data_IF_832763153418
#
_entry.id   IF_832763153418
#
_cell.length_a   1.000
_cell.length_b   1.000
_cell.length_c   1.000
_cell.angle_alpha   90.00
_cell.angle_beta   90.00
_cell.angle_gamma   90.00
#
_symmetry.space_group_name_H-M   'P 1'
#
loop_
_entity.id
_entity.type
_entity.pdbx_description
1 polymer ?
#
# COMPACT_ATOMS: atom_id res chain seq x y z
N UNK A 1 22.68 34.38 23.78
CA UNK A 1 22.74 33.86 22.51
C UNK A 1 23.15 32.43 22.69
N UNK A 2 21.80 31.66 22.23
CA UNK A 2 21.87 29.85 22.75
C UNK A 2 21.81 29.63 21.04
N UNK A 3 23.32 29.15 20.91
CA UNK A 3 23.59 28.30 19.62
C UNK A 3 22.74 27.09 19.72
N UNK A 4 21.51 27.19 19.03
CA UNK A 4 20.71 25.54 18.91
C UNK A 4 21.71 25.33 17.90
N UNK A 5 22.71 23.98 18.15
CA UNK A 5 23.37 23.12 17.57
C UNK A 5 21.67 22.08 17.05
N UNK A 6 21.38 22.86 15.86
CA UNK A 6 20.71 21.70 15.24
C UNK A 6 21.44 19.90 14.80
N UNK A 7 21.73 19.27 15.78
CA UNK A 7 22.39 18.07 15.14
C UNK A 7 21.71 17.86 14.02
N UNK A 8 22.25 17.87 12.60
CA UNK A 8 21.36 17.95 11.29
C UNK A 8 22.18 16.08 11.04
N UNK A 9 21.34 14.99 11.57
CA UNK A 9 21.02 13.78 11.57
C UNK A 9 21.32 13.64 9.89
N UNK A 10 22.71 12.92 9.46
CA UNK A 10 23.19 12.09 8.15
C UNK A 10 22.16 11.16 8.03
N UNK A 11 21.80 10.99 6.35
CA UNK A 11 20.95 9.94 6.07
C UNK A 11 21.18 8.71 6.15
N UNK A 12 22.91 8.45 6.29
CA UNK A 12 23.62 7.53 6.46
C UNK A 12 23.75 6.93 7.51
N UNK A 13 23.19 7.88 8.71
CA UNK A 13 23.48 7.30 10.28
C UNK A 13 22.16 6.22 9.97
N UNK A 14 20.95 6.10 9.57
CA UNK A 14 20.24 5.01 9.59
C UNK A 14 20.13 4.01 8.25
N UNK A 15 21.30 4.00 8.06
CA UNK A 15 22.46 2.20 6.73
C UNK A 15 22.49 2.06 7.87
N UNK A 16 21.68 0.74 7.06
CA UNK A 16 21.53 -0.69 7.51
C UNK A 16 21.13 -2.12 6.76
N UNK A 17 21.64 -2.92 6.67
CA UNK A 17 21.98 -4.12 5.66
C UNK A 17 20.58 -5.19 6.56
N UNK A 18 19.98 -4.48 5.40
CA UNK A 18 18.22 -5.78 5.90
C UNK A 18 18.08 -6.73 5.16
N UNK A 19 18.14 -7.81 5.54
CA UNK A 19 18.26 -9.02 5.33
C UNK A 19 16.70 -9.33 4.37
N UNK A 20 17.06 -9.77 3.15
CA UNK A 20 15.42 -9.69 1.93
C UNK A 20 14.64 -10.78 2.76
N UNK A 21 14.76 -11.60 3.67
CA UNK A 21 13.87 -12.68 4.59
C UNK A 21 12.85 -11.79 5.34
N UNK A 22 13.92 -10.66 5.95
CA UNK A 22 12.96 -9.88 6.87
C UNK A 22 12.07 -9.13 6.55
N UNK A 23 12.13 -8.49 5.12
CA UNK A 23 10.99 -8.01 4.25
C UNK A 23 9.57 -8.49 4.52
N UNK A 24 8.90 -8.19 4.97
CA UNK A 24 7.57 -8.59 4.90
C UNK A 24 7.04 -8.80 3.55
N UNK A 25 6.21 -9.32 2.89
CA UNK A 25 5.63 -9.44 1.80
C UNK A 25 3.61 -9.54 1.99
N UNK A 26 3.91 -9.98 2.97
CA UNK A 26 1.77 -10.23 3.15
C UNK A 26 2.45 -9.85 4.71
N UNK A 27 0.85 -9.34 5.36
CA UNK A 27 0.19 -9.36 6.97
C UNK A 27 0.26 -11.17 7.17
N UNK A 28 0.75 -11.12 8.44
CA UNK A 28 0.76 -12.11 9.72
C UNK A 28 -0.39 -13.01 9.02
N UNK A 29 -0.33 -14.34 8.77
CA UNK A 29 -1.15 -15.55 8.64
C UNK A 29 -1.27 -16.50 9.16
N UNK A 30 -1.87 -17.30 9.27
CA UNK A 30 -1.75 -19.23 10.24
C UNK A 30 -2.11 -19.76 8.92
N UNK A 31 -1.49 -20.24 8.61
CA UNK A 31 -1.38 -21.38 7.28
C UNK A 31 -2.46 -23.01 7.62
N UNK A 32 -2.60 -23.31 7.42
CA UNK A 32 -3.97 -24.36 7.17
C UNK A 32 -3.68 -25.47 5.95
N UNK A 33 -3.13 -26.81 5.69
CA UNK A 33 -3.34 -27.72 4.69
C UNK A 33 -4.22 -28.38 4.70
N UNK A 34 -5.32 -28.59 3.75
CA UNK A 34 -6.54 -29.01 3.17
C UNK A 34 -6.40 -30.18 3.25
N UNK A 35 -7.02 -31.46 3.10
CA UNK A 35 -7.32 -32.86 2.63
C UNK A 35 -6.82 -33.37 1.51
N UNK A 36 -7.00 -32.03 0.32
CA UNK A 36 -6.38 -32.13 -0.95
C UNK A 36 -5.10 -31.52 -0.95
N UNK A 37 -4.15 -31.44 -0.05
CA UNK A 37 -2.96 -30.71 -0.52
C UNK A 37 -2.84 -29.42 -0.48
N UNK A 38 -4.20 -28.77 -0.85
CA UNK A 38 -3.86 -26.60 -0.85
C UNK A 38 -3.39 -26.17 0.56
N UNK A 39 -3.29 -25.24 0.12
CA UNK A 39 -2.88 -24.02 1.52
C UNK A 39 -3.91 -23.25 1.98
N UNK A 40 -4.84 -22.76 2.81
CA UNK A 40 -5.67 -21.99 3.04
C UNK A 40 -4.27 -20.54 4.06
N UNK A 41 -5.17 -19.41 4.08
CA UNK A 41 -4.07 -18.67 5.04
C UNK A 41 -5.34 -17.95 5.52
N UNK A 42 -5.35 -18.06 6.79
CA UNK A 42 -6.09 -17.31 7.35
C UNK A 42 -5.15 -15.76 8.29
N UNK A 43 -5.17 -14.45 7.65
CA UNK A 43 -4.34 -13.21 8.17
C UNK A 43 -4.50 -12.83 9.20
N UNK A 44 -4.12 -12.47 9.76
CA UNK A 44 -3.38 -11.99 11.47
C UNK A 44 -3.23 -10.38 11.60
N UNK A 45 -3.99 -9.75 11.21
CA UNK A 45 -3.04 -8.40 10.91
C UNK A 45 -3.15 -7.81 12.80
N UNK A 46 -3.37 -8.20 13.36
CA UNK A 46 -3.39 -7.57 14.79
C UNK A 46 -2.22 -8.88 15.43
N UNK A 47 -1.73 -9.34 14.89
CA UNK A 47 -0.74 -10.54 15.46
C UNK A 47 0.92 -9.88 15.00
N UNK A 48 0.81 -8.77 14.20
CA UNK A 48 2.06 -8.50 14.01
C UNK A 48 2.64 -8.42 15.44
N UNK A 49 3.89 -8.52 15.09
CA UNK A 49 5.34 -7.74 16.57
C UNK A 49 4.85 -6.44 16.61
N UNK A 50 4.82 -6.56 18.15
CA UNK A 50 5.02 -5.06 18.54
C UNK A 50 6.20 -4.60 18.86
N UNK A 51 6.80 -3.11 18.56
CA UNK A 51 7.96 -2.79 19.27
C UNK A 51 7.66 -1.31 19.73
N UNK A 52 7.70 -1.13 21.00
CA UNK A 52 7.69 0.16 21.92
C UNK A 52 8.56 1.15 21.96
N UNK A 53 9.13 2.19 21.57
CA UNK A 53 9.81 2.85 22.12
C UNK A 53 9.57 4.18 23.13
N UNK A 54 10.11 4.04 24.44
CA UNK A 54 10.08 4.65 25.42
C UNK A 54 11.13 6.19 25.08
N UNK A 55 10.70 6.94 24.23
CA UNK A 55 10.93 8.76 23.83
C UNK A 55 12.12 9.41 24.83
N UNK A 56 11.81 9.22 26.30
CA UNK A 56 12.30 9.90 27.31
C UNK A 56 13.57 9.02 27.76
N UNK A 57 13.23 7.71 28.25
CA UNK A 57 14.03 6.94 29.10
C UNK A 57 14.77 6.14 27.97
N UNK A 58 14.48 6.47 26.21
CA UNK A 58 14.68 5.39 25.26
C UNK A 58 14.61 4.01 25.41
N UNK A 59 14.44 3.30 26.32
CA UNK A 59 13.74 2.02 26.34
C UNK A 59 12.67 1.75 25.47
N UNK A 60 13.42 0.38 25.13
CA UNK A 60 12.93 -0.77 23.72
C UNK A 60 12.34 -1.43 24.45
N UNK A 61 11.14 -2.19 24.42
CA UNK A 61 10.50 -3.35 24.86
C UNK A 61 9.15 -3.91 23.51
N UNK A 62 9.99 -5.13 23.10
CA UNK A 62 9.52 -6.16 22.69
C UNK A 62 9.27 -7.47 22.33
N UNK A 63 8.99 -7.94 24.04
CA UNK A 63 9.06 -8.98 24.45
C UNK A 63 8.08 -9.03 25.82
N UNK A 64 7.03 -9.90 25.66
CA UNK A 64 5.61 -10.05 27.06
C UNK A 64 6.53 -9.93 28.67
N UNK A 65 5.72 -9.44 29.08
CA UNK A 65 6.32 -9.49 30.50
C UNK A 65 5.61 -10.46 31.80
N UNK A 66 5.61 -10.87 32.37
CA UNK A 66 4.75 -11.76 33.40
C UNK A 66 4.16 -10.49 34.36
N UNK A 67 3.92 -10.84 35.25
CA UNK A 67 3.21 -9.91 36.47
C UNK A 67 4.22 -9.14 37.33
N UNK A 68 5.59 -10.46 37.39
CA UNK A 68 6.76 -9.62 38.34
C UNK A 68 7.42 -9.19 37.25
N UNK A 69 7.62 -8.67 35.90
CA UNK A 69 8.04 -7.76 35.10
C UNK A 69 9.21 -8.37 34.17
N UNK A 70 9.17 -9.93 34.80
CA UNK A 70 9.83 -10.50 33.80
C UNK A 70 9.71 -11.23 32.34
N UNK A 71 10.84 -11.14 31.51
CA UNK A 71 10.02 -11.71 29.68
C UNK A 71 9.78 -13.00 29.95
N UNK A 72 8.38 -13.19 29.38
CA UNK A 72 7.91 -14.13 29.27
C UNK A 72 8.61 -15.28 28.08
N UNK A 73 8.89 -16.68 28.62
CA UNK A 73 9.77 -17.62 27.71
C UNK A 73 8.46 -18.07 27.08
N UNK A 74 9.11 -18.78 25.50
CA UNK A 74 8.69 -19.59 24.71
C UNK A 74 8.87 -20.55 24.88
N UNK A 75 8.67 -21.71 24.38
CA UNK A 75 8.29 -23.45 24.28
C UNK A 75 10.02 -23.48 24.45
N UNK A 76 10.63 -22.99 22.53
CA UNK A 76 11.93 -22.72 22.56
C UNK A 76 12.95 -21.89 23.30
N UNK A 77 12.29 -21.37 24.78
CA UNK A 77 13.25 -21.03 25.45
C UNK A 77 13.95 -19.45 25.11
N UNK A 78 12.82 -19.11 23.74
CA UNK A 78 12.85 -17.82 23.34
C UNK A 78 12.14 -16.84 24.44
N UNK A 79 12.50 -14.93 23.91
CA UNK A 79 11.07 -14.78 24.30
C UNK A 79 9.89 -14.39 23.33
N UNK A 80 8.83 -14.46 24.51
CA UNK A 80 7.81 -14.31 23.31
C UNK A 80 7.28 -12.82 22.95
N UNK A 81 7.29 -12.59 21.46
CA UNK A 81 6.95 -10.73 21.27
C UNK A 81 5.67 -10.72 21.87
N UNK A 82 5.60 -9.30 21.70
CA UNK A 82 4.05 -8.38 21.85
C UNK A 82 4.16 -8.81 20.57
N UNK A 83 2.61 -8.67 20.23
CA UNK A 83 1.64 -8.10 19.60
C UNK A 83 0.84 -7.14 19.02
N UNK A 84 0.40 -6.43 18.04
CA UNK A 84 -0.14 -5.33 18.06
C UNK A 84 -1.55 -5.11 19.20
N UNK A 85 -1.94 -6.38 19.38
CA UNK A 85 -3.06 -5.88 20.39
C UNK A 85 -2.25 -6.01 21.89
N UNK A 86 -1.37 -6.06 22.05
CA UNK A 86 -0.59 -5.39 23.82
C UNK A 86 -0.55 -3.85 23.34
N UNK A 87 -0.63 -3.36 21.86
CA UNK A 87 -1.03 -1.68 21.85
C UNK A 87 -1.63 -1.00 22.67
N UNK A 88 -2.82 -1.67 23.55
CA UNK A 88 -3.65 -1.27 24.05
C UNK A 88 -3.22 -0.68 25.60
N UNK A 89 -2.33 -1.39 26.28
CA UNK A 89 -1.91 -1.18 27.76
C UNK A 89 -0.84 0.16 27.42
N UNK A 90 -1.12 1.38 26.30
CA UNK A 90 -0.07 1.92 26.41
C UNK A 90 -1.35 3.04 26.12
N UNK A 91 -2.11 2.88 26.42
CA UNK A 91 -3.31 4.19 25.76
C UNK A 91 -3.65 4.59 27.08
N UNK A 92 -4.30 5.87 27.78
CA UNK A 92 -5.29 5.94 28.76
C UNK A 92 -6.61 6.86 27.95
N UNK A 93 -7.26 6.92 28.85
CA UNK A 93 -8.91 7.78 28.89
C UNK A 93 -8.42 9.10 28.15
N UNK A 94 -8.97 9.55 27.23
CA UNK A 94 -8.74 11.38 26.28
C UNK A 94 -8.10 10.84 25.47
N UNK A 95 -6.83 9.64 25.56
CA UNK A 95 -6.11 9.84 23.90
C UNK A 95 -6.68 9.89 22.37
N UNK A 96 -6.58 10.38 21.42
CA UNK A 96 -6.98 10.50 20.31
C UNK A 96 -6.39 9.67 19.37
N UNK A 97 -7.72 8.49 18.82
CA UNK A 97 -6.85 7.80 17.47
C UNK A 97 -7.48 8.28 16.51
N UNK A 98 -6.74 8.39 15.15
CA UNK A 98 -7.03 8.74 13.48
C UNK A 98 -6.64 7.48 13.30
N UNK A 99 -7.63 7.33 12.83
CA UNK A 99 -7.50 6.01 11.51
C UNK A 99 -7.82 6.40 9.88
N UNK A 100 -6.99 5.74 9.15
CA UNK A 100 -7.46 5.83 7.64
C UNK A 100 -8.70 5.07 7.65
N UNK A 101 -9.25 5.42 6.75
CA UNK A 101 -10.52 4.54 6.58
C UNK A 101 -11.09 4.95 4.93
N UNK A 102 -9.73 5.06 4.19
CA UNK A 102 -9.90 4.70 2.67
C UNK A 102 -10.22 3.30 2.36
N UNK A 103 -11.39 3.08 1.77
CA UNK A 103 -11.99 1.66 0.86
C UNK A 103 -10.95 2.07 -0.39
N UNK A 104 -9.60 0.98 -0.86
CA UNK A 104 -8.79 0.85 -1.52
C UNK A 104 -9.83 0.36 -2.84
N UNK A 105 -9.04 1.01 -3.54
CA UNK A 105 -9.65 0.48 -5.33
C UNK A 105 -8.29 -0.12 -6.12
N UNK A 106 -8.79 -1.08 -7.43
CA UNK A 106 -7.75 -1.46 -8.01
C UNK A 106 -6.90 -0.16 -8.71
N UNK A 107 -6.28 0.56 -8.40
CA UNK A 107 -5.90 1.98 -8.75
C UNK A 107 -4.52 1.32 -9.45
N UNK A 108 -3.65 0.37 -9.74
CA UNK A 108 -2.37 0.11 -10.82
C UNK A 108 -3.01 -0.18 -12.01
N UNK A 109 -2.96 0.25 -13.10
CA UNK A 109 -3.11 -0.29 -14.54
C UNK A 109 -1.89 0.08 -15.56
N UNK A 110 -2.08 -1.50 -15.81
CA UNK A 110 -0.73 -1.22 -16.94
C UNK A 110 -0.97 -1.48 -18.45
N UNK A 111 -0.40 -0.83 -19.23
CA UNK A 111 -1.30 -0.81 -20.86
C UNK A 111 -0.09 -0.27 -21.38
N UNK A 112 0.08 0.06 -22.95
CA UNK A 112 0.52 0.66 -23.97
C UNK A 112 0.66 1.72 -24.72
N UNK A 113 1.67 2.58 -24.96
CA UNK A 113 1.51 4.04 -25.75
C UNK A 113 1.15 3.92 -27.24
N UNK A 114 0.55 4.60 -27.93
CA UNK A 114 0.16 4.67 -28.69
C UNK A 114 1.02 4.84 -30.04
N UNK A 115 1.08 4.54 -31.07
CA UNK A 115 2.49 4.32 -32.00
C UNK A 115 3.82 3.70 -31.88
N UNK A 116 4.18 3.36 -29.95
CA UNK A 116 5.09 2.48 -30.06
C UNK A 116 4.66 1.65 -29.05
N UNK A 117 4.24 1.11 -28.96
CA UNK A 117 3.90 -0.13 -27.96
C UNK A 117 4.49 -0.21 -27.06
N UNK A 118 4.83 1.06 -26.33
CA UNK A 118 5.62 0.95 -25.35
C UNK A 118 4.89 0.79 -24.60
N UNK A 119 5.24 0.21 -23.37
CA UNK A 119 4.86 -0.56 -21.95
C UNK A 119 4.82 0.68 -20.97
N UNK A 120 3.70 0.90 -20.56
CA UNK A 120 3.42 1.93 -19.25
C UNK A 120 2.46 1.13 -18.08
N UNK A 121 2.78 2.23 -17.31
CA UNK A 121 2.21 2.11 -15.67
C UNK A 121 1.49 3.46 -15.47
N UNK A 122 0.15 3.04 -15.48
CA UNK A 122 -0.45 4.46 -15.06
C UNK A 122 -1.38 3.96 -13.50
N UNK A 123 -0.97 5.04 -12.72
CA UNK A 123 -1.83 4.94 -11.20
C UNK A 123 -2.60 6.08 -10.85
N UNK A 124 -3.93 5.40 -10.80
CA UNK A 124 -4.81 6.10 -10.86
C UNK A 124 -5.32 6.76 -8.83
N UNK A 125 -5.23 8.18 -9.11
CA UNK A 125 -5.07 9.10 -7.87
C UNK A 125 -7.22 9.42 -7.05
N UNK A 126 -7.49 9.75 -8.32
CA UNK A 126 -8.53 10.21 -8.07
C UNK A 126 -9.30 10.42 -9.27
N UNK A 127 -10.51 10.39 -8.89
CA UNK A 127 -11.86 11.24 -10.21
C UNK A 127 -11.93 12.33 -9.94
N UNK A 128 -11.76 13.53 -10.87
CA UNK A 128 -11.77 14.65 -11.45
C UNK A 128 -13.09 15.07 -11.77
N UNK A 129 -13.56 14.60 -12.29
CA UNK A 129 -14.63 14.82 -12.79
C UNK A 129 -15.65 13.03 -14.02
N UNK A 130 -16.55 13.22 -13.35
CA UNK A 130 -17.15 11.81 -13.62
C UNK A 130 -17.94 11.91 -15.14
N UNK A 131 -18.59 12.97 -15.66
CA UNK A 131 -19.34 13.56 -17.09
C UNK A 131 -17.90 13.43 -18.04
N UNK A 132 -17.01 13.76 -17.72
CA UNK A 132 -15.70 14.09 -18.54
C UNK A 132 -15.08 12.51 -18.47
N UNK A 133 -15.60 11.83 -17.45
CA UNK A 133 -14.11 10.93 -17.16
C UNK A 133 -13.05 11.62 -16.85
N UNK A 134 -12.54 12.66 -16.53
CA UNK A 134 -11.09 13.25 -16.17
C UNK A 134 -10.73 12.41 -14.59
N UNK A 135 -9.67 11.84 -14.95
CA UNK A 135 -8.35 11.26 -13.90
C UNK A 135 -7.56 12.28 -13.78
N UNK A 136 -7.05 12.11 -12.10
CA UNK A 136 -5.74 12.21 -11.71
C UNK A 136 -4.90 11.02 -10.97
N UNK A 137 -3.98 11.55 -12.04
CA UNK A 137 -2.84 9.69 -12.37
C UNK A 137 -1.55 10.45 -11.98
N UNK A 138 -0.88 9.04 -11.58
CA UNK A 138 0.82 9.10 -11.96
C UNK A 138 0.91 8.41 -12.77
N UNK A 139 2.25 8.32 -13.82
CA UNK A 139 2.43 7.61 -15.10
C UNK A 139 4.25 6.87 -14.80
N UNK A 140 3.92 6.15 -15.71
CA UNK A 140 5.76 5.68 -15.80
C UNK A 140 5.31 4.94 -17.08
N UNK A 141 6.71 5.59 -17.55
CA UNK A 141 7.83 6.26 -17.28
C UNK A 141 7.53 7.54 -17.67
N UNK A 142 7.26 8.69 -16.92
CA UNK A 142 6.60 9.86 -16.95
C UNK A 142 7.46 10.39 -17.88
N UNK A 143 8.68 11.00 -18.54
CA UNK A 143 9.36 11.20 -19.67
C UNK A 143 8.89 10.98 -20.98
N UNK A 144 8.36 9.94 -21.23
CA UNK A 144 7.40 9.22 -22.19
C UNK A 144 5.93 9.42 -22.68
N UNK A 145 5.63 10.25 -21.48
CA UNK A 145 4.27 10.24 -21.47
C UNK A 145 3.70 11.89 -21.50
N UNK A 146 3.31 12.23 -22.52
CA UNK A 146 3.06 14.05 -23.23
C UNK A 146 1.54 13.71 -23.21
N UNK A 147 1.34 15.39 -22.75
CA UNK A 147 -0.35 15.66 -23.32
C UNK A 147 -0.33 14.98 -25.14
N UNK A 148 -1.62 14.80 -24.71
CA UNK A 148 -1.85 14.57 -26.28
C UNK A 148 -1.71 12.81 -27.02
N UNK A 149 -0.94 12.35 -26.15
CA UNK A 149 -1.29 11.03 -26.13
C UNK A 149 -2.14 10.31 -26.00
N UNK A 150 -1.83 8.89 -26.71
CA UNK A 150 -3.22 8.02 -26.01
C UNK A 150 -2.55 6.89 -25.58
N UNK A 151 -3.26 6.45 -24.81
CA UNK A 151 -2.63 5.18 -23.46
C UNK A 151 -3.74 4.04 -23.61
N UNK A 152 -3.52 2.76 -24.38
CA UNK A 152 -4.55 1.50 -24.27
C UNK A 152 -4.20 0.74 -22.91
N UNK A 153 -5.24 0.19 -22.25
CA UNK A 153 -5.03 -0.53 -21.15
C UNK A 153 -5.41 -2.30 -20.87
N UNK A 154 -6.54 -2.40 -22.19
CA UNK A 154 -7.03 -3.60 -22.38
C UNK A 154 -6.81 -4.49 -23.76
N UNK A 155 -5.37 -4.12 -24.27
CA UNK A 155 -4.77 -4.77 -25.56
C UNK A 155 -5.33 -3.37 -26.78
N UNK A 156 -6.24 -4.75 -27.33
CA UNK A 156 -7.34 -3.69 -28.54
C UNK A 156 -8.63 -3.52 -28.11
N UNK A 157 -9.07 -3.56 -27.07
CA UNK A 157 -10.22 -3.48 -26.61
C UNK A 157 -10.42 -1.72 -26.12
N UNK A 158 -11.59 -1.31 -25.81
CA UNK A 158 -11.92 -0.01 -25.84
C UNK A 158 -11.64 0.86 -24.82
N UNK A 159 -10.96 0.29 -23.91
CA UNK A 159 -10.42 1.22 -22.60
C UNK A 159 -9.30 1.94 -23.27
N UNK A 160 -9.66 3.66 -23.51
CA UNK A 160 -8.57 4.56 -23.82
C UNK A 160 -8.51 5.27 -23.07
N UNK A 161 -7.26 6.11 -22.99
CA UNK A 161 -7.18 7.34 -22.37
C UNK A 161 -6.11 8.52 -23.09
N UNK A 162 -6.51 9.63 -23.17
CA UNK A 162 -5.47 10.73 -23.64
C UNK A 162 -5.14 11.73 -22.58
N UNK A 163 -3.87 11.84 -22.62
CA UNK A 163 -3.25 12.73 -21.81
C UNK A 163 -3.88 14.13 -22.03
N UNK A 164 -4.40 14.79 -21.36
CA UNK A 164 -4.87 16.49 -21.72
C UNK A 164 -3.86 17.62 -20.50
N UNK A 165 -3.44 16.94 -19.57
CA UNK A 165 -2.80 18.00 -18.39
C UNK A 165 -1.66 17.19 -18.13
N UNK A 166 -0.73 17.93 -17.96
CA UNK A 166 0.68 17.66 -16.55
C UNK A 166 0.41 18.55 -15.24
N UNK A 167 0.37 17.38 -14.21
CA UNK A 167 0.19 18.00 -12.64
C UNK A 167 1.12 18.09 -12.03
N UNK A 168 1.94 17.00 -11.94
CA UNK A 168 3.35 16.83 -11.51
C UNK A 168 4.85 16.70 -12.45
N UNK A 169 5.41 16.05 -11.67
CA UNK A 169 6.55 15.62 -12.45
C UNK A 169 6.64 14.47 -12.85
N UNK A 170 5.34 13.62 -12.47
CA UNK A 170 4.58 12.17 -12.68
C UNK A 170 3.31 11.94 -13.02
N UNK A 171 3.16 13.53 -12.99
CA UNK A 171 1.22 13.49 -12.33
C UNK A 171 0.74 13.92 -13.89
N UNK A 172 -0.68 12.96 -14.36
CA UNK A 172 -1.30 13.55 -15.72
C UNK A 172 -2.36 13.66 -15.14
N UNK A 173 -3.49 14.65 -15.99
CA UNK A 173 -4.29 14.71 -15.80
C UNK A 173 -4.95 13.65 -17.35
N UNK A 174 -5.96 12.35 -16.80
CA UNK A 174 -6.10 11.57 -17.95
C UNK A 174 -7.91 11.59 -18.19
N UNK A 175 -7.77 11.91 -19.33
CA UNK A 175 -9.11 11.98 -20.31
C UNK A 175 -9.64 10.45 -20.78
N UNK A 176 -10.38 9.41 -20.44
CA UNK A 176 -11.12 8.35 -20.82
C UNK A 176 -11.86 8.51 -21.82
N UNK A 177 -11.70 7.73 -22.94
CA UNK A 177 -12.53 7.69 -24.73
C UNK A 177 -13.29 6.76 -24.50
N UNK A 178 -13.83 6.45 -23.54
CA UNK A 178 -15.08 4.72 -23.69
C UNK A 178 -16.48 5.58 -23.34
N UNK A 179 -17.09 4.92 -24.20
CA UNK A 179 -18.72 5.79 -24.19
C UNK A 179 -19.51 4.38 -23.54
N UNK A 180 -20.08 4.66 -22.58
CA UNK A 180 -21.21 4.01 -21.57
C UNK A 180 -21.66 4.79 -20.55
N UNK A 181 -22.38 4.42 -19.77
CA UNK A 181 -22.79 4.91 -18.57
C UNK A 181 -21.34 5.16 -17.64
N UNK A 182 -21.31 5.68 -16.61
CA UNK A 182 -20.32 5.97 -15.57
C UNK A 182 -20.43 4.93 -14.50
N UNK A 183 -21.03 4.05 -13.60
CA UNK A 183 -21.29 2.93 -13.31
C UNK A 183 -20.40 1.83 -14.21
N UNK A 184 -20.82 1.24 -15.07
CA UNK A 184 -20.43 0.63 -15.74
C UNK A 184 -18.85 1.18 -16.26
N UNK A 185 -18.45 2.20 -16.70
CA UNK A 185 -17.04 2.15 -16.56
C UNK A 185 -16.37 2.12 -15.39
N UNK A 186 -16.43 2.97 -14.41
CA UNK A 186 -16.12 2.57 -13.34
C UNK A 186 -15.64 0.48 -12.88
N UNK A 187 -16.64 0.33 -13.33
CA UNK A 187 -16.60 -1.30 -13.25
C UNK A 187 -15.73 -1.45 -14.15
N UNK A 188 -15.43 -1.74 -15.49
CA UNK A 188 -14.37 -2.07 -16.22
C UNK A 188 -13.11 -1.51 -16.10
N UNK A 189 -12.81 -0.23 -15.94
CA UNK A 189 -11.79 0.45 -15.25
C UNK A 189 -11.72 -0.12 -14.12
N UNK A 190 -11.99 -0.64 -12.79
CA UNK A 190 -11.82 -1.46 -11.86
C UNK A 190 -11.54 -2.76 -12.42
N UNK A 191 -11.55 -3.20 -13.35
CA UNK A 191 -11.56 -4.77 -13.57
C UNK A 191 -10.70 -4.88 -14.27
N UNK A 192 -9.73 -4.22 -15.06
CA UNK A 192 -8.24 -4.13 -15.41
C UNK A 192 -7.03 -3.48 -14.46
N UNK A 193 -7.77 -3.05 -13.17
CA UNK A 193 -6.79 -2.59 -12.45
C UNK A 193 -5.89 -3.41 -11.50
N UNK A 194 -5.05 -3.24 -10.75
CA UNK A 194 -4.95 -4.84 -9.49
C UNK A 194 -4.48 -3.51 -8.15
N UNK A 195 -3.98 -4.23 -7.22
CA UNK A 195 -4.07 -4.11 -5.94
C UNK A 195 -3.04 -2.70 -6.08
N UNK A 196 -2.96 -1.70 -5.47
CA UNK A 196 -2.23 -0.44 -5.19
C UNK A 196 -0.85 -0.73 -4.42
N UNK A 197 0.12 -1.87 -4.26
CA UNK A 197 1.12 -2.91 -3.50
C UNK A 197 1.92 -1.72 -3.62
N UNK A 198 2.88 -1.28 -2.22
CA UNK A 198 3.97 -0.84 -2.45
C UNK A 198 4.92 -1.46 -3.47
N UNK A 199 6.19 -0.67 -4.15
CA UNK A 199 7.11 -0.54 -4.94
C UNK A 199 7.64 -2.38 -4.16
N UNK A 200 8.46 -1.99 -3.12
CA UNK A 200 8.93 -3.56 -2.00
C UNK A 200 8.47 -4.19 -2.45
N UNK A 201 6.88 -4.63 -2.53
CA UNK A 201 6.46 -5.68 -2.69
C UNK A 201 6.06 -6.35 -4.10
N UNK A 202 5.99 -5.51 -4.66
CA UNK A 202 5.24 -5.51 -6.56
C UNK A 202 6.91 -5.88 -7.01
N UNK A 203 8.28 -5.68 -6.56
CA UNK A 203 9.45 -5.57 -6.93
C UNK A 203 9.80 -7.04 -6.54
N UNK A 204 9.27 -7.93 -5.57
CA UNK A 204 9.42 -8.96 -5.64
C UNK A 204 8.55 -10.84 -5.87
N UNK A 205 7.56 -9.45 -6.11
CA UNK A 205 5.96 -11.00 -6.16
C UNK A 205 5.41 -10.31 -7.03
N UNK A 206 4.23 -10.72 -7.87
CA UNK A 206 3.42 -10.57 -8.44
C UNK A 206 2.14 -9.55 -7.65
N UNK A 207 1.02 -9.01 -7.58
CA UNK A 207 -0.33 -8.84 -7.23
C UNK A 207 -0.79 -9.93 -7.31
N UNK A 208 -1.49 -10.36 -6.08
CA UNK A 208 -2.63 -11.66 -5.99
C UNK A 208 -4.11 -10.86 -6.31
N UNK A 209 -5.02 -11.42 -6.10
CA UNK A 209 -6.34 -11.27 -6.28
C UNK A 209 -7.12 -10.89 -4.60
N UNK A 210 -6.15 -11.64 -3.74
CA UNK A 210 -6.07 -11.25 -2.10
C UNK A 210 -5.62 -10.66 -1.72
N UNK A 211 -4.75 -9.86 -2.34
CA UNK A 211 -3.97 -8.20 -1.96
C UNK A 211 -4.81 -7.04 -1.82
N UNK A 212 -5.55 -6.95 -2.54
CA UNK A 212 -6.89 -6.22 -3.17
C UNK A 212 -8.01 -6.46 -1.18
N UNK A 213 -8.25 -7.43 -1.03
CA UNK A 213 -8.72 -7.51 0.37
C UNK A 213 -8.21 -7.54 1.72
N UNK A 214 -6.24 -7.77 1.36
CA UNK A 214 -5.50 -7.77 2.31
C UNK A 214 -5.11 -6.44 2.64
N UNK A 215 -5.13 -5.83 1.84
CA UNK A 215 -4.61 -4.07 1.33
C UNK A 215 -5.57 -3.14 2.22
N UNK A 216 -7.00 -3.52 2.29
CA UNK A 216 -8.16 -2.74 2.85
C UNK A 216 -7.57 -2.63 4.62
N UNK A 217 -8.15 -1.22 5.12
CA UNK A 217 -8.25 -0.88 6.64
C UNK A 217 -9.86 -1.60 6.81
N UNK A 218 -9.65 -2.30 8.06
CA UNK A 218 -10.68 -2.70 8.67
C UNK A 218 -12.03 -1.77 8.67
N UNK A 219 -11.74 -0.41 8.35
CA UNK A 219 -12.12 1.08 8.63
C UNK A 219 -12.72 1.45 7.20
N UNK A 220 -12.61 0.77 6.49
CA UNK A 220 -12.41 1.27 4.60
C UNK A 220 -14.00 1.80 4.60
N UNK A 221 -14.02 3.02 4.23
CA UNK A 221 -15.72 3.65 3.86
C UNK A 221 -15.77 4.36 3.17
N UNK A 222 -14.84 5.25 2.59
CA UNK A 222 -14.28 6.14 1.69
C UNK A 222 -13.62 5.84 0.88
N UNK A 223 -14.27 5.64 -0.73
CA UNK A 223 -13.29 5.31 -1.80
C UNK A 223 -11.95 6.19 -1.99
N UNK A 224 -11.39 5.71 -1.94
CA UNK A 224 -9.35 6.55 -2.44
C UNK A 224 -8.60 4.90 -3.31
N UNK A 225 -7.46 5.95 -3.53
CA UNK A 225 -6.89 5.27 -4.02
C UNK A 225 -5.31 4.59 -3.15
N UNK A 226 -5.38 5.20 -2.46
CA UNK A 226 -4.13 4.76 -0.56
C UNK A 226 -4.69 5.14 0.77
#
# INVERSE_FOLDING_TARGET
ILKNHLDIMKLSEFGFNLPEDQVALEPPYKAFTNDDGSVDKIYRRDECRLMVLHRKSQKIEMYKTDEDGKEVKGADGNGVFMTFRDAIKYFDEGDTFVFNDTAVFPARLYGTKEKTDAKIEVFLLRELNAEFRLWDVLVEPARKIRIGNKLFFDGDGPMVAEVIDNTTSRGRTLRFLYDCPHEQFKSELYGLGEAPLPRYIIDRRPATPDDMKNFQTIYAKNEGAV
#
